data_IF_168977064306
#
_entry.id   IF_168977064306
#
_cell.length_a   1.000
_cell.length_b   1.000
_cell.length_c   1.000
_cell.angle_alpha   90.00
_cell.angle_beta   90.00
_cell.angle_gamma   90.00
#
_symmetry.space_group_name_H-M   'P 1'
#
loop_
_entity.id
_entity.type
_entity.pdbx_description
1 polymer ?
#
# COMPACT_ATOMS: atom_id res chain seq x y z
N UNK A 1 -15.77 15.80 14.49
CA UNK A 1 -16.84 16.30 13.67
C UNK A 1 -18.20 15.57 14.76
N UNK A 2 -18.74 15.98 14.59
CA UNK A 2 -20.34 15.23 14.89
C UNK A 2 -21.31 14.43 13.97
N UNK A 3 -20.09 13.37 13.46
CA UNK A 3 -20.93 12.28 13.08
C UNK A 3 -21.19 11.13 13.74
N UNK A 4 -22.46 10.73 14.30
CA UNK A 4 -22.94 9.59 14.91
C UNK A 4 -22.14 8.64 14.80
N UNK A 5 -22.47 7.93 15.88
CA UNK A 5 -21.23 6.73 16.20
C UNK A 5 -21.62 5.64 15.04
N UNK A 6 -23.35 5.44 14.71
CA UNK A 6 -23.80 4.76 13.71
C UNK A 6 -22.47 5.01 12.29
N UNK A 7 -22.65 6.08 11.95
CA UNK A 7 -21.96 6.85 10.45
C UNK A 7 -20.27 6.26 10.63
N UNK A 8 -19.66 6.82 11.63
CA UNK A 8 -18.26 6.29 12.02
C UNK A 8 -17.90 4.69 11.77
N UNK A 9 -18.86 3.97 12.31
CA UNK A 9 -19.37 2.01 12.50
C UNK A 9 -19.14 1.86 11.08
N UNK A 10 -20.35 2.30 10.44
CA UNK A 10 -20.98 1.88 8.81
C UNK A 10 -19.64 2.13 7.83
N UNK A 11 -19.35 3.32 8.06
CA UNK A 11 -17.79 3.91 6.94
C UNK A 11 -16.77 2.91 7.34
N UNK A 12 -16.52 2.64 8.43
CA UNK A 12 -15.40 1.35 8.89
C UNK A 12 -15.77 0.01 8.60
N UNK A 13 -17.28 -0.55 8.58
CA UNK A 13 -17.56 -1.37 7.87
C UNK A 13 -17.59 -1.51 6.54
N UNK A 14 -17.55 -0.59 5.74
CA UNK A 14 -17.51 -0.13 4.43
C UNK A 14 -15.73 -0.57 4.27
N UNK A 15 -15.11 0.38 4.75
CA UNK A 15 -13.86 0.12 4.78
C UNK A 15 -13.00 -1.27 4.72
N UNK A 16 -13.97 -1.96 5.77
CA UNK A 16 -13.23 -3.55 5.91
C UNK A 16 -13.69 -4.12 4.96
N UNK A 17 -14.91 -4.29 3.98
CA UNK A 17 -15.20 -5.04 3.24
C UNK A 17 -14.32 -4.78 2.09
N UNK A 18 -14.16 -3.39 1.75
CA UNK A 18 -13.49 -2.91 0.55
C UNK A 18 -11.36 -3.40 1.09
N UNK A 19 -11.13 -3.40 1.94
CA UNK A 19 -9.85 -3.92 2.08
C UNK A 19 -9.99 -5.14 2.47
N UNK A 20 -10.77 -5.92 2.56
CA UNK A 20 -10.89 -7.55 2.67
C UNK A 20 -11.15 -7.95 1.16
N UNK A 21 -11.69 -7.15 0.43
CA UNK A 21 -11.88 -7.30 -1.54
C UNK A 21 -10.98 -7.24 -2.26
N UNK A 22 -10.12 -6.17 -1.73
CA UNK A 22 -8.58 -6.06 -2.12
C UNK A 22 -7.45 -7.14 -1.71
N UNK A 23 -7.80 -7.05 -0.41
CA UNK A 23 -6.83 -8.59 -0.27
C UNK A 23 -6.78 -9.91 -0.77
N UNK A 24 -8.07 -9.92 -1.25
CA UNK A 24 -8.79 -11.83 -2.29
C UNK A 24 -8.24 -11.38 -3.59
N UNK A 25 -8.46 -10.43 -4.00
CA UNK A 25 -8.05 -9.97 -5.70
C UNK A 25 -6.81 -9.78 -5.96
N UNK A 26 -5.99 -9.41 -5.17
CA UNK A 26 -4.57 -9.40 -5.36
C UNK A 26 -3.90 -10.33 -5.19
N UNK A 27 -4.34 -11.08 -3.90
CA UNK A 27 -3.89 -12.26 -3.80
C UNK A 27 -3.99 -13.24 -4.86
N UNK A 28 -5.46 -13.19 -5.43
CA UNK A 28 -5.09 -13.97 -6.82
C UNK A 28 -4.29 -13.74 -8.10
N UNK A 29 -4.37 -12.16 -8.20
CA UNK A 29 -3.69 -11.55 -9.50
C UNK A 29 -2.26 -11.63 -9.08
N UNK A 30 -1.41 -11.34 -7.61
CA UNK A 30 -0.33 -11.94 -7.43
C UNK A 30 0.12 -13.20 -8.04
N UNK A 31 -0.24 -14.56 -7.54
CA UNK A 31 0.08 -15.73 -8.20
C UNK A 31 -0.18 -15.67 -9.38
N UNK A 32 -0.56 -15.04 -10.31
CA UNK A 32 -0.56 -15.13 -11.52
C UNK A 32 -0.03 -14.23 -12.81
N UNK A 33 0.17 -12.92 -11.93
CA UNK A 33 1.22 -11.96 -12.66
C UNK A 33 2.77 -11.76 -12.38
N UNK A 34 3.27 -12.97 -11.08
CA UNK A 34 4.23 -12.60 -10.71
C UNK A 34 4.25 -11.39 -9.74
N UNK A 35 4.85 -11.83 -7.97
CA UNK A 35 4.35 -11.22 -6.67
C UNK A 35 5.53 -9.63 -6.70
N UNK A 36 6.61 -9.95 -7.55
CA UNK A 36 7.05 -8.14 -7.82
C UNK A 36 6.16 -7.23 -8.22
N UNK A 37 5.54 -7.56 -9.68
CA UNK A 37 5.18 -6.67 -10.70
C UNK A 37 3.63 -6.57 -9.84
N UNK A 38 2.76 -7.56 -9.30
CA UNK A 38 1.93 -6.80 -8.69
C UNK A 38 1.84 -5.76 -7.00
N UNK A 39 2.82 -5.80 -7.09
CA UNK A 39 3.68 -5.19 -5.58
C UNK A 39 3.93 -3.77 -6.26
N UNK A 40 4.21 -3.77 -7.27
CA UNK A 40 4.55 -2.38 -7.82
C UNK A 40 3.39 -1.60 -8.19
N UNK A 41 2.37 -2.59 -9.24
CA UNK A 41 1.33 -2.05 -9.64
C UNK A 41 0.49 -1.33 -8.21
N UNK A 42 0.34 -2.33 -7.25
CA UNK A 42 -0.27 -2.07 -5.76
C UNK A 42 0.26 -0.76 -5.29
N UNK A 43 1.69 -0.90 -5.38
CA UNK A 43 1.74 0.53 -4.64
C UNK A 43 1.85 1.53 -5.60
N UNK A 44 2.01 1.95 -7.33
CA UNK A 44 1.40 2.74 -7.91
C UNK A 44 0.23 3.19 -8.00
N UNK A 45 -1.21 2.28 -7.41
CA UNK A 45 -2.18 2.40 -7.43
C UNK A 45 -2.36 3.21 -6.28
N UNK A 46 -1.95 2.63 -5.22
CA UNK A 46 -1.58 3.48 -3.85
C UNK A 46 -1.12 5.28 -4.04
N UNK A 47 -0.21 5.47 -5.38
CA UNK A 47 0.57 6.65 -5.68
C UNK A 47 -0.85 7.49 -6.12
N UNK A 48 -1.37 7.45 -7.13
CA UNK A 48 -2.38 7.38 -8.00
C UNK A 48 -3.56 7.79 -7.35
N UNK A 49 -3.98 6.81 -6.20
CA UNK A 49 -5.21 7.19 -5.22
C UNK A 49 -4.71 8.44 -4.45
N UNK A 50 -3.62 8.31 -4.04
CA UNK A 50 -3.37 9.71 -2.91
C UNK A 50 -3.21 10.78 -3.68
N UNK A 51 -2.93 11.29 -5.17
CA UNK A 51 -2.85 12.27 -5.66
C UNK A 51 -4.35 12.81 -5.75
N UNK A 52 -4.99 11.59 -6.78
CA UNK A 52 -6.44 11.54 -7.17
C UNK A 52 -7.66 12.06 -6.11
N UNK A 53 -7.11 11.82 -4.99
CA UNK A 53 -7.90 12.21 -3.92
C UNK A 53 -7.28 13.89 -3.50
N UNK A 54 -6.46 13.98 -3.61
CA UNK A 54 -5.80 15.46 -3.55
C UNK A 54 -6.47 16.11 -4.90
N UNK A 55 -6.30 16.21 -5.81
CA UNK A 55 -7.15 16.67 -7.51
C UNK A 55 -8.18 16.59 -7.04
N UNK A 56 -9.07 15.56 -6.93
CA UNK A 56 -10.31 15.87 -6.72
C UNK A 56 -10.92 16.62 -5.46
N UNK A 57 -10.19 16.34 -4.18
CA UNK A 57 -10.81 17.68 -2.94
C UNK A 57 -10.42 18.90 -3.56
N UNK A 58 -9.23 19.14 -3.83
CA UNK A 58 -9.27 20.81 -4.54
C UNK A 58 -10.38 20.71 -5.83
N UNK A 59 -10.51 19.84 -6.56
CA UNK A 59 -12.05 20.27 -7.55
C UNK A 59 -13.25 20.46 -6.73
N UNK A 60 -13.32 20.05 -5.24
CA UNK A 60 -14.95 20.15 -4.54
C UNK A 60 -15.43 18.70 -5.08
N UNK A 61 -15.21 17.55 -5.70
CA UNK A 61 -15.60 16.79 -6.79
C UNK A 61 -15.87 15.47 -6.00
N UNK A 62 -17.12 15.61 -5.18
CA UNK A 62 -17.49 14.40 -3.86
C UNK A 62 -17.13 12.96 -4.70
N UNK A 63 -17.79 12.54 -5.60
CA UNK A 63 -17.74 11.23 -6.58
C UNK A 63 -16.33 10.98 -7.11
N UNK A 64 -15.82 11.62 -7.78
CA UNK A 64 -14.67 11.51 -7.80
C UNK A 64 -13.58 11.54 -6.82
N UNK A 65 -13.47 12.23 -5.55
CA UNK A 65 -12.89 11.68 -4.51
C UNK A 65 -13.40 10.06 -4.07
N UNK A 66 -14.36 9.86 -3.73
CA UNK A 66 -14.85 8.60 -3.68
C UNK A 66 -13.94 7.67 -3.89
N UNK A 67 -14.52 7.59 -5.16
CA UNK A 67 -13.59 7.16 -6.04
C UNK A 67 -12.46 6.56 -5.64
N UNK A 68 -11.26 7.45 -5.94
CA UNK A 68 -10.29 7.61 -5.48
C UNK A 68 -9.76 7.20 -3.63
N UNK A 69 -10.63 7.44 -2.99
CA UNK A 69 -11.17 6.59 -1.62
C UNK A 69 -11.26 5.35 -2.04
N UNK A 70 -12.04 4.56 -2.12
CA UNK A 70 -12.19 3.52 -2.14
C UNK A 70 -10.96 2.44 -3.13
N UNK A 71 -10.31 3.29 -4.41
CA UNK A 71 -9.14 2.97 -4.75
C UNK A 71 -8.06 2.39 -3.55
N UNK A 72 -7.81 3.59 -3.28
CA UNK A 72 -6.96 3.86 -2.08
C UNK A 72 -7.00 2.68 -1.00
N UNK A 73 -7.85 2.36 -0.77
CA UNK A 73 -8.45 1.56 0.71
C UNK A 73 -8.28 0.33 -0.18
N UNK A 74 -8.55 -0.21 -1.17
CA UNK A 74 -8.83 -1.81 -2.02
C UNK A 74 -7.09 -2.01 -2.07
N UNK A 75 -6.45 -1.10 -2.49
CA UNK A 75 -4.71 -1.26 -2.71
C UNK A 75 -3.97 -1.36 -1.30
N UNK A 76 -4.19 -0.33 -0.03
CA UNK A 76 -3.75 -0.47 1.08
C UNK A 76 -4.41 -2.02 1.51
N UNK A 77 -5.42 -2.93 1.43
CA UNK A 77 -5.84 -3.87 1.76
C UNK A 77 -4.54 -4.74 1.10
N UNK A 78 -4.64 -5.10 -0.11
CA UNK A 78 -3.73 -5.53 -1.00
C UNK A 78 -2.44 -6.11 -0.58
N UNK A 79 -1.51 -5.03 0.21
CA UNK A 79 -0.59 -4.36 0.06
C UNK A 79 0.16 -5.96 1.50
N UNK A 80 -0.72 -6.21 2.37
CA UNK A 80 -0.80 -7.02 3.61
C UNK A 80 -0.46 -8.87 3.08
N UNK A 81 -0.96 -9.30 1.98
CA UNK A 81 -1.16 -10.43 1.33
C UNK A 81 0.32 -10.88 0.40
N UNK A 82 0.59 -10.15 -0.26
CA UNK A 82 1.71 -9.27 -1.03
C UNK A 82 3.33 -9.95 -0.40
N UNK A 83 2.96 -8.99 0.63
CA UNK A 83 4.04 -9.49 2.02
C UNK A 83 4.05 -10.33 2.21
N UNK A 84 3.22 -11.24 3.13
CA UNK A 84 2.98 -12.40 3.25
C UNK A 84 3.65 -13.46 2.23
N UNK A 85 3.41 -13.72 1.16
CA UNK A 85 3.66 -14.02 0.09
C UNK A 85 5.00 -13.99 -0.99
N UNK A 86 5.52 -12.73 -0.41
CA UNK A 86 7.54 -12.61 -1.13
C UNK A 86 7.94 -12.72 0.18
N UNK A 87 8.01 -12.86 1.53
CA UNK A 87 8.56 -13.27 2.40
C UNK A 87 9.32 -14.96 2.22
N UNK A 88 8.32 -15.68 2.15
CA UNK A 88 8.73 -16.81 1.92
C UNK A 88 9.33 -17.46 0.73
N UNK A 89 8.54 -16.55 -0.73
CA UNK A 89 9.21 -16.48 -1.76
C UNK A 89 11.09 -16.23 -2.02
N UNK A 90 10.98 -14.80 -1.07
CA UNK A 90 12.42 -14.38 -0.96
C UNK A 90 13.10 -15.03 -0.25
N UNK A 91 12.89 -15.69 1.00
CA UNK A 91 14.03 -16.22 2.08
C UNK A 91 13.94 -17.63 2.51
N UNK A 92 12.97 -18.30 1.65
CA UNK A 92 12.71 -19.34 1.48
C UNK A 92 11.77 -20.04 3.29
N UNK A 93 11.28 -21.28 2.88
CA UNK A 93 10.43 -22.07 4.33
C UNK A 93 11.12 -21.81 5.82
N UNK A 94 12.66 -21.85 5.49
CA UNK A 94 13.10 -22.35 6.98
C UNK A 94 13.05 -21.39 8.08
N UNK A 95 13.37 -20.09 7.85
CA UNK A 95 12.96 -18.97 8.98
C UNK A 95 11.34 -18.09 8.70
N UNK A 96 10.38 -18.30 7.88
CA UNK A 96 8.97 -17.45 7.43
C UNK A 96 8.58 -16.94 8.54
N UNK A 97 8.80 -17.16 9.88
CA UNK A 97 8.18 -16.10 10.76
C UNK A 97 8.93 -15.48 11.23
N UNK A 98 10.36 -15.58 11.23
CA UNK A 98 11.09 -14.67 12.12
C UNK A 98 11.08 -13.54 10.78
N UNK A 99 11.17 -14.23 9.54
CA UNK A 99 11.19 -13.17 8.10
C UNK A 99 10.56 -12.34 8.33
N UNK A 100 8.92 -12.74 8.56
CA UNK A 100 7.86 -12.01 8.21
C UNK A 100 7.76 -11.53 9.16
N UNK A 101 8.01 -11.74 10.85
CA UNK A 101 8.62 -10.60 11.98
C UNK A 101 8.72 -9.42 12.21
N UNK A 102 10.31 -9.88 10.82
CA UNK A 102 11.41 -8.75 11.38
C UNK A 102 10.57 -7.48 9.64
N UNK A 103 9.92 -8.07 8.86
CA UNK A 103 9.15 -7.09 7.64
C UNK A 103 7.98 -6.70 8.59
N UNK A 104 7.00 -7.41 9.47
CA UNK A 104 5.61 -6.56 10.34
C UNK A 104 6.45 -5.84 11.26
N UNK A 105 7.15 -5.96 11.81
CA UNK A 105 8.13 -4.93 12.63
C UNK A 105 7.70 -3.72 12.00
N UNK A 106 8.58 -3.45 10.67
CA UNK A 106 8.61 -1.83 10.02
C UNK A 106 7.16 -1.07 10.41
N UNK A 107 5.99 -1.83 10.02
CA UNK A 107 4.61 -1.62 10.70
C UNK A 107 4.53 -0.71 12.19
N UNK A 108 4.67 -1.63 13.07
CA UNK A 108 5.22 -1.19 14.17
C UNK A 108 5.74 0.37 14.47
N UNK A 109 6.45 0.71 13.72
CA UNK A 109 7.25 2.19 13.39
C UNK A 109 6.57 2.72 12.72
N UNK A 110 6.31 2.66 11.68
CA UNK A 110 5.24 3.69 11.09
C UNK A 110 3.68 3.81 11.78
N UNK A 111 3.16 2.62 12.86
CA UNK A 111 2.24 2.87 13.68
C UNK A 111 2.25 4.09 14.65
N UNK A 112 3.60 4.01 15.17
CA UNK A 112 4.04 4.57 16.21
C UNK A 112 4.37 6.04 15.86
N UNK A 113 5.09 6.12 14.59
CA UNK A 113 5.39 7.19 14.19
C UNK A 113 4.96 7.85 13.70
N UNK A 114 3.81 7.03 12.49
CA UNK A 114 3.12 7.55 11.21
C UNK A 114 2.03 8.68 11.18
N UNK A 115 1.55 8.23 12.83
CA UNK A 115 -0.04 9.34 12.71
C UNK A 115 0.78 10.63 13.30
N UNK A 116 1.91 10.52 13.86
CA UNK A 116 2.21 11.99 14.71
C UNK A 116 3.01 12.54 13.37
N UNK A 117 3.97 11.82 12.46
CA UNK A 117 4.55 12.50 11.69
C UNK A 117 2.88 13.10 10.50
N UNK A 118 2.17 12.36 10.11
CA UNK A 118 1.12 12.54 10.03
C UNK A 118 0.70 14.09 10.19
N UNK A 119 0.26 13.99 11.52
CA UNK A 119 -0.11 15.12 12.14
C UNK A 119 0.57 16.32 12.18
N UNK A 120 2.07 16.20 12.06
CA UNK A 120 3.05 17.85 11.87
C UNK A 120 2.80 18.04 10.53
N UNK A 121 3.28 16.80 9.25
CA UNK A 121 3.16 17.46 8.25
C UNK A 121 1.82 18.14 7.38
N UNK A 122 0.18 17.95 8.42
CA UNK A 122 -0.62 18.41 8.05
C UNK A 122 -0.76 19.72 9.22
N UNK A 123 0.23 20.02 10.37
CA UNK A 123 -0.09 21.35 10.86
C UNK A 123 0.99 22.39 9.49
N UNK A 124 2.10 21.75 9.53
CA UNK A 124 3.07 22.57 8.84
C UNK A 124 2.75 22.87 7.62
N UNK A 125 2.08 22.50 6.82
CA UNK A 125 2.03 21.98 4.98
C UNK A 125 0.40 22.15 4.41
N UNK A 126 -0.46 21.68 5.39
CA UNK A 126 -1.64 21.50 5.28
C UNK A 126 -1.78 20.02 4.71
N UNK A 127 -2.99 19.89 4.38
CA UNK A 127 -3.65 18.69 3.91
C UNK A 127 -2.58 18.59 2.63
N UNK A 128 -2.86 19.35 2.05
CA UNK A 128 -2.08 19.74 0.41
C UNK A 128 -0.46 18.74 0.72
N UNK A 129 0.31 18.92 1.53
CA UNK A 129 1.07 18.60 1.96
C UNK A 129 1.35 17.12 2.78
N UNK A 130 0.29 16.77 3.22
CA UNK A 130 0.37 15.44 3.80
C UNK A 130 0.08 14.40 2.68
N UNK A 131 -1.14 14.83 1.64
CA UNK A 131 -1.36 14.11 0.07
C UNK A 131 0.06 13.92 -0.25
N UNK A 132 0.73 14.68 -0.71
CA UNK A 132 2.11 15.13 -1.86
C UNK A 132 3.01 14.32 -1.12
N UNK A 133 3.14 14.28 0.36
CA UNK A 133 4.15 13.46 0.91
C UNK A 133 3.65 12.12 0.99
N UNK A 134 2.45 11.45 1.82
CA UNK A 134 2.16 10.24 1.14
C UNK A 134 2.16 9.45 -0.23
N UNK A 135 1.83 10.74 -1.19
CA UNK A 135 1.83 10.09 -2.37
C UNK A 135 3.30 9.80 -3.04
N UNK A 136 3.99 10.51 -2.46
CA UNK A 136 5.53 10.59 -2.88
C UNK A 136 6.06 8.77 -1.87
N UNK A 137 5.81 8.91 -1.00
CA UNK A 137 6.44 7.18 -0.02
C UNK A 137 5.93 6.45 -0.94
N UNK A 138 4.81 6.77 -1.51
CA UNK A 138 3.79 5.22 -2.11
C UNK A 138 4.78 5.17 -3.48
N UNK A 139 5.30 6.24 -4.12
CA UNK A 139 6.45 6.10 -5.34
C UNK A 139 7.64 5.56 -5.33
N UNK A 140 8.35 6.05 -4.07
CA UNK A 140 9.46 5.62 -3.78
C UNK A 140 9.44 3.96 -3.32
N UNK A 141 8.52 3.79 -2.70
CA UNK A 141 7.93 2.13 -2.08
C UNK A 141 7.99 1.58 -3.60
N UNK A 142 7.00 2.21 -4.73
CA UNK A 142 7.22 1.43 -5.66
C UNK A 142 8.41 0.86 -6.14
N UNK A 143 9.02 2.39 -6.75
CA UNK A 143 10.41 2.40 -7.35
C UNK A 143 11.59 1.51 -6.51
N UNK A 144 11.50 1.55 -5.00
CA UNK A 144 12.13 0.54 -4.17
C UNK A 144 11.84 -1.16 -4.67
N UNK A 145 10.28 -0.93 -4.94
CA UNK A 145 10.07 -2.51 -4.98
C UNK A 145 10.28 -3.12 -6.63
N UNK A 146 10.49 -2.12 -7.65
CA UNK A 146 11.50 -2.38 -9.00
C UNK A 146 12.83 -2.82 -8.44
N UNK A 147 13.42 -2.48 -7.11
CA UNK A 147 15.18 -2.76 -6.44
C UNK A 147 14.83 -3.96 -6.29
N UNK A 148 13.77 -4.88 -5.77
CA UNK A 148 13.63 -5.89 -5.06
C UNK A 148 13.76 -6.90 -6.22
N UNK A 149 15.16 -7.57 -5.51
CA UNK A 149 15.80 -8.87 -6.46
C UNK A 149 15.47 -10.00 -5.55
N UNK A 150 15.52 -11.19 -6.36
CA UNK A 150 15.06 -12.08 -5.47
C UNK A 150 16.47 -12.77 -5.33
N UNK A 151 16.49 -12.88 -4.09
CA UNK A 151 18.18 -13.75 -3.53
C UNK A 151 17.89 -14.77 -3.74
N UNK A 152 18.70 -15.56 -5.02
CA UNK A 152 19.57 -16.99 -5.71
C UNK A 152 18.19 -17.30 -7.19
N UNK A 153 17.67 -16.25 -7.42
CA UNK A 153 17.29 -16.15 -9.24
C UNK A 153 18.29 -16.47 -9.86
N UNK A 154 18.84 -17.44 -10.58
CA UNK A 154 20.02 -17.40 -11.30
C UNK A 154 20.21 -16.33 -12.41
N UNK A 155 20.97 -15.59 -12.22
CA UNK A 155 21.17 -14.53 -13.70
C UNK A 155 21.63 -15.19 -14.70
N UNK A 156 20.74 -15.16 -15.46
CA UNK A 156 20.39 -15.47 -16.77
C UNK A 156 21.58 -15.28 -17.48
N UNK A 157 22.41 -15.99 -17.39
CA UNK A 157 23.56 -16.16 -18.20
C UNK A 157 23.14 -15.32 -19.87
N UNK A 158 23.76 -14.12 -19.56
CA UNK A 158 23.85 -13.60 -21.25
C UNK A 158 23.87 -14.75 -22.16
N UNK A 159 23.30 -15.18 -22.88
CA UNK A 159 23.70 -16.31 -23.98
C UNK A 159 24.09 -15.24 -24.79
N UNK A 160 25.91 -15.14 -24.62
CA UNK A 160 26.39 -15.06 -25.85
C UNK A 160 26.05 -15.71 -26.79
N UNK A 161 25.92 -14.90 -28.23
CA UNK A 161 25.58 -15.63 -29.45
C UNK A 161 26.53 -14.45 -30.21
#
# INVERSE_FOLDING_TARGET
MGFGPLIAASSMGVMSVINGTGRGVVGWLSDRLGRRYTLTYVCLTLAVAQFGVLWAGEMHNQPLFLVFAFLSGFAGGAFYPLFAALVPDYFGENNNASNYGMVYSAKLVSGLFGGGLGAMVVDSWGYVGAYVMAGGVSLLAAALSLLLHQPGAPRARAATV
#
